data_IF_136169863876
#
_entry.id   IF_136169863876
#
_cell.length_a   1.000
_cell.length_b   1.000
_cell.length_c   1.000
_cell.angle_alpha   90.00
_cell.angle_beta   90.00
_cell.angle_gamma   90.00
#
_symmetry.space_group_name_H-M   'P 1'
#
loop_
_entity.id
_entity.type
_entity.pdbx_description
1 polymer ?
#
# COMPACT_ATOMS: atom_id res chain seq x y z
N UNK A 1 -43.75 -1.67 64.96
CA UNK A 1 -43.81 -0.89 63.62
C UNK A 1 -42.47 -0.63 63.38
N UNK A 2 -42.25 -1.43 62.48
CA UNK A 2 -40.38 -2.38 61.90
C UNK A 2 -40.73 -1.93 60.63
N UNK A 3 -39.81 -0.65 60.76
CA UNK A 3 -39.38 -0.23 59.11
C UNK A 3 -38.30 -1.09 58.14
N UNK A 4 -39.31 -1.65 57.24
CA UNK A 4 -38.78 -2.48 56.02
C UNK A 4 -37.92 -1.57 55.24
N UNK A 5 -36.86 -1.54 55.27
CA UNK A 5 -35.91 -0.26 53.91
C UNK A 5 -35.63 -1.62 52.84
N UNK A 6 -36.45 -0.96 51.63
CA UNK A 6 -36.31 -1.93 50.55
C UNK A 6 -34.74 -0.77 49.92
N UNK A 7 -33.62 -1.63 49.83
CA UNK A 7 -32.70 -0.83 49.10
C UNK A 7 -32.43 -1.70 47.98
N UNK A 8 -32.88 -0.77 46.84
CA UNK A 8 -33.06 -1.21 45.29
C UNK A 8 -31.76 -1.44 44.58
N UNK A 9 -31.24 -2.19 44.41
CA UNK A 9 -30.00 -2.32 44.19
C UNK A 9 -30.16 -2.15 42.22
N UNK A 10 -29.54 -0.85 41.70
CA UNK A 10 -29.23 -0.82 40.42
C UNK A 10 -27.74 -1.13 39.57
N UNK A 11 -28.57 -2.17 39.44
CA UNK A 11 -27.20 -3.42 38.16
C UNK A 11 -27.10 -2.44 37.11
N UNK A 12 -25.66 -1.22 36.82
CA UNK A 12 -26.10 -0.90 35.85
C UNK A 12 -25.31 -2.11 34.65
N UNK A 13 -25.82 -2.43 33.85
CA UNK A 13 -25.01 -3.21 32.15
C UNK A 13 -24.46 -2.08 31.87
N UNK A 14 -22.90 -2.40 32.36
CA UNK A 14 -21.97 -1.95 31.32
C UNK A 14 -22.15 -2.69 30.49
N UNK A 15 -22.56 -2.49 29.09
CA UNK A 15 -22.15 -3.33 27.86
C UNK A 15 -20.27 -2.96 27.77
N UNK A 16 -19.30 -3.89 27.11
CA UNK A 16 -18.38 -3.14 26.45
C UNK A 16 -18.58 -2.99 25.36
N UNK A 17 -18.45 -1.43 25.06
CA UNK A 17 -17.82 -0.96 24.03
C UNK A 17 -16.77 -1.10 23.49
N UNK A 18 -16.96 -2.16 22.42
CA UNK A 18 -15.93 -2.64 21.67
C UNK A 18 -15.23 -1.54 20.72
N UNK A 19 -14.36 -0.48 20.76
CA UNK A 19 -13.77 0.26 19.93
C UNK A 19 -13.13 -0.90 19.02
N UNK A 20 -13.55 -1.17 18.25
CA UNK A 20 -13.00 -1.69 16.82
C UNK A 20 -12.29 -0.59 15.57
N UNK A 21 -11.45 -0.44 16.27
CA UNK A 21 -10.23 0.56 15.14
C UNK A 21 -9.73 -0.59 14.45
N UNK A 22 -9.33 0.04 12.79
CA UNK A 22 -9.43 -0.43 11.26
C UNK A 22 -8.29 -1.58 12.16
N UNK A 23 -8.30 -2.27 11.26
CA UNK A 23 -6.95 -3.44 11.66
C UNK A 23 -6.30 -3.31 10.54
N UNK A 24 -4.91 -3.25 10.46
CA UNK A 24 -3.66 -3.38 9.66
C UNK A 24 -3.71 -4.55 8.91
N UNK A 25 -4.11 -4.26 7.50
CA UNK A 25 -4.01 -5.56 5.93
C UNK A 25 -2.93 -5.28 5.53
N UNK A 26 -2.75 -6.47 4.89
CA UNK A 26 -1.33 -6.89 4.04
C UNK A 26 -1.64 -7.08 3.14
N UNK A 27 -1.03 -6.83 1.77
CA UNK A 27 -0.47 -7.29 0.54
C UNK A 27 0.70 -7.93 -0.24
N UNK A 28 0.69 -8.71 -0.56
CA UNK A 28 2.09 -9.53 -0.99
C UNK A 28 1.96 -10.26 -2.68
N UNK A 29 2.34 -9.45 -3.38
CA UNK A 29 2.59 -10.03 -4.62
C UNK A 29 4.32 -10.30 -5.32
N UNK A 30 4.52 -11.53 -6.06
CA UNK A 30 5.28 -11.73 -6.74
C UNK A 30 5.31 -11.77 -8.06
N UNK A 31 6.35 -11.58 -8.88
CA UNK A 31 6.58 -12.21 -10.32
C UNK A 31 7.95 -12.69 -10.67
N UNK A 32 7.85 -13.68 -11.10
CA UNK A 32 9.17 -14.66 -11.93
C UNK A 32 9.32 -13.58 -13.30
N UNK A 33 10.29 -13.42 -14.02
CA UNK A 33 10.93 -12.32 -14.87
C UNK A 33 11.44 -13.00 -15.64
N UNK A 34 11.84 -13.36 -16.63
CA UNK A 34 12.85 -13.95 -17.66
C UNK A 34 13.67 -12.56 -18.46
N UNK A 35 14.28 -11.97 -17.30
CA UNK A 35 15.63 -10.82 -17.37
C UNK A 35 16.39 -11.03 -16.56
N UNK A 36 17.87 -10.70 -16.31
CA UNK A 36 18.73 -10.02 -15.03
C UNK A 36 18.06 -9.31 -14.14
N UNK A 37 18.44 -9.60 -13.20
CA UNK A 37 18.24 -8.49 -11.96
C UNK A 37 18.56 -7.02 -12.30
N UNK A 38 19.88 -7.08 -13.05
CA UNK A 38 20.36 -5.49 -13.43
C UNK A 38 19.59 -5.10 -14.38
N UNK A 39 18.99 -5.84 -15.15
CA UNK A 39 17.95 -4.92 -16.60
C UNK A 39 16.29 -4.21 -15.78
N UNK A 40 15.78 -4.95 -15.16
CA UNK A 40 14.65 -5.13 -13.91
C UNK A 40 14.57 -4.36 -13.16
N UNK A 41 15.75 -3.96 -12.69
CA UNK A 41 16.38 -2.69 -11.35
C UNK A 41 15.99 -1.69 -12.05
N UNK A 42 16.94 -1.34 -13.00
CA UNK A 42 17.33 -0.54 -14.15
C UNK A 42 15.70 0.36 -14.65
N UNK A 43 14.81 -0.53 -14.81
CA UNK A 43 13.56 -0.36 -15.13
C UNK A 43 12.85 0.56 -13.86
N UNK A 44 12.71 -0.61 -12.60
CA UNK A 44 12.01 0.41 -11.53
C UNK A 44 12.79 0.87 -10.52
N UNK A 45 14.25 1.10 -11.14
CA UNK A 45 15.02 1.82 -9.80
C UNK A 45 14.68 3.36 -9.35
N UNK A 46 14.08 4.36 -10.01
CA UNK A 46 13.69 5.90 -10.64
C UNK A 46 12.51 5.81 -9.51
N UNK A 47 12.38 6.39 -8.30
CA UNK A 47 11.38 5.84 -7.23
C UNK A 47 10.27 7.13 -8.16
N UNK A 48 10.54 8.10 -8.72
CA UNK A 48 9.36 8.84 -9.19
C UNK A 48 9.07 8.74 -10.81
N UNK A 49 9.78 7.42 -11.05
CA UNK A 49 9.48 7.36 -12.76
C UNK A 49 8.15 6.08 -13.03
N UNK A 50 7.71 5.93 -11.70
CA UNK A 50 6.92 4.72 -11.64
C UNK A 50 5.85 4.59 -12.95
N UNK A 51 5.15 5.22 -13.17
CA UNK A 51 4.16 5.61 -14.60
C UNK A 51 4.76 5.58 -15.69
N UNK A 52 5.68 5.39 -15.70
CA UNK A 52 6.66 4.84 -16.99
C UNK A 52 6.87 3.24 -16.98
N UNK A 53 6.39 2.43 -16.49
CA UNK A 53 5.91 1.23 -16.39
C UNK A 53 4.60 0.27 -15.46
N UNK A 54 3.75 1.44 -14.73
CA UNK A 54 2.14 1.02 -13.77
C UNK A 54 1.17 1.74 -14.69
N UNK A 55 0.66 0.63 -15.28
CA UNK A 55 -0.52 1.12 -16.01
C UNK A 55 -1.67 1.45 -15.69
N UNK A 56 -1.94 1.82 -14.21
CA UNK A 56 -2.66 2.54 -13.44
C UNK A 56 -2.68 3.72 -13.37
N UNK A 57 -1.44 4.20 -13.52
CA UNK A 57 -1.11 5.63 -12.90
C UNK A 57 -0.92 6.54 -14.95
N UNK A 58 -1.28 7.74 -14.43
CA UNK A 58 -1.33 8.11 -15.52
C UNK A 58 0.05 9.19 -16.04
N UNK A 59 0.27 9.66 -14.72
CA UNK A 59 1.47 10.55 -14.43
C UNK A 59 2.18 10.38 -12.84
N UNK A 60 4.13 10.48 -12.93
CA UNK A 60 4.10 10.29 -11.50
C UNK A 60 5.43 11.56 -11.75
N UNK A 61 5.28 12.33 -10.62
CA UNK A 61 6.19 13.35 -10.58
C UNK A 61 6.79 13.53 -9.27
N UNK A 62 7.99 13.74 -9.25
CA UNK A 62 9.04 14.27 -8.04
C UNK A 62 9.86 14.85 -8.25
N UNK A 63 11.23 15.13 -7.44
CA UNK A 63 12.22 15.85 -7.53
C UNK A 63 13.69 14.84 -8.14
N UNK A 64 13.25 13.84 -8.76
CA UNK A 64 13.90 13.03 -8.81
C UNK A 64 15.29 12.25 -8.29
N UNK A 65 14.93 12.59 -6.58
CA UNK A 65 15.89 11.88 -5.85
C UNK A 65 15.46 10.39 -5.39
N UNK A 66 16.60 9.41 -5.36
CA UNK A 66 16.12 8.21 -4.59
C UNK A 66 16.92 8.31 -3.09
N UNK A 67 16.19 9.04 -2.56
CA UNK A 67 17.06 9.60 -1.26
C UNK A 67 16.01 9.38 -0.08
N UNK A 68 15.79 9.34 1.30
CA UNK A 68 14.92 9.57 2.13
C UNK A 68 14.37 10.18 2.17
N UNK A 69 12.53 10.18 2.10
CA UNK A 69 12.17 12.13 2.65
C UNK A 69 12.17 12.04 0.89
N UNK A 70 12.61 11.82 -0.22
CA UNK A 70 12.19 12.04 -1.71
C UNK A 70 10.90 12.03 -1.72
N UNK A 71 10.03 12.63 -2.80
CA UNK A 71 8.79 12.51 -2.57
C UNK A 71 8.48 12.47 -3.87
N UNK A 72 7.30 11.70 -4.66
CA UNK A 72 6.63 11.78 -5.33
C UNK A 72 5.07 11.91 -5.49
N UNK A 73 4.27 13.01 -6.50
CA UNK A 73 2.75 12.92 -7.12
C UNK A 73 2.48 11.96 -7.75
N UNK A 74 1.96 10.88 -7.65
CA UNK A 74 0.76 9.87 -8.53
C UNK A 74 -0.46 10.66 -8.73
N UNK A 75 -0.16 10.55 -9.95
CA UNK A 75 -1.98 10.61 -10.83
C UNK A 75 -2.80 9.48 -11.68
N UNK A 76 -3.49 9.00 -10.98
CA UNK A 76 -4.04 8.30 -11.50
C UNK A 76 -4.87 8.36 -12.25
N UNK A 77 -5.69 7.39 -13.58
CA UNK A 77 -6.37 7.41 -14.66
C UNK A 77 -7.41 8.20 -14.51
N UNK A 78 -8.25 7.96 -12.95
CA UNK A 78 -9.69 9.15 -12.83
C UNK A 78 -8.77 10.46 -12.66
N UNK A 79 -8.02 10.61 -12.79
CA UNK A 79 -7.14 11.95 -12.96
C UNK A 79 -6.77 12.91 -10.77
N UNK A 80 -7.30 11.72 -9.99
CA UNK A 80 -6.95 11.57 -8.90
C UNK A 80 -5.51 11.89 -8.23
N UNK A 81 -5.38 12.57 -7.45
CA UNK A 81 -3.62 12.48 -6.91
C UNK A 81 -3.44 11.79 -5.88
N UNK A 82 -2.43 11.39 -5.26
CA UNK A 82 -1.81 11.19 -4.11
C UNK A 82 -0.43 11.23 -4.03
N UNK A 83 0.45 11.59 -2.54
CA UNK A 83 1.84 11.80 -2.26
C UNK A 83 2.48 10.95 -1.90
N UNK A 84 3.71 10.54 -2.20
CA UNK A 84 4.44 9.09 -1.54
C UNK A 84 5.68 9.87 -0.92
N UNK A 85 6.56 8.61 0.03
CA UNK A 85 7.68 10.05 0.43
C UNK A 85 8.12 8.34 0.28
N UNK A 86 9.70 8.62 0.04
CA UNK A 86 10.99 7.26 0.08
C UNK A 86 11.06 7.10 1.45
N UNK A 87 11.15 5.91 2.17
CA UNK A 87 11.97 6.02 3.13
C UNK A 87 13.54 5.54 3.30
N UNK A 88 13.23 4.53 2.43
CA UNK A 88 14.73 3.84 2.03
C UNK A 88 14.89 3.27 1.04
N UNK A 89 16.32 3.24 0.46
CA UNK A 89 16.48 2.92 -0.77
C UNK A 89 18.03 2.42 -0.73
N UNK A 90 18.52 1.08 -1.51
CA UNK A 90 19.26 0.55 -1.47
C UNK A 90 19.58 -0.07 -3.17
N UNK A 91 20.90 0.11 -3.70
CA UNK A 91 21.69 0.29 -5.41
C UNK A 91 21.86 -1.45 -4.97
N UNK A 92 22.78 -1.64 -3.96
CA UNK A 92 23.16 -2.95 -4.10
C UNK A 92 22.19 -3.82 -3.92
N UNK A 93 21.12 -3.65 -2.89
CA UNK A 93 20.09 -4.78 -1.95
C UNK A 93 18.95 -4.53 -3.52
N UNK A 94 18.84 -3.99 -4.49
CA UNK A 94 17.90 -3.58 -5.14
C UNK A 94 16.46 -3.48 -5.11
N UNK A 95 16.47 -2.37 -3.50
CA UNK A 95 15.11 -2.62 -2.40
C UNK A 95 14.83 -1.08 -2.42
N UNK A 96 13.69 -0.91 -2.10
CA UNK A 96 12.97 0.48 -1.72
C UNK A 96 11.98 0.69 -1.02
N UNK A 97 11.57 1.49 -0.14
CA UNK A 97 10.21 1.41 0.47
C UNK A 97 9.77 2.43 0.90
N UNK A 98 8.90 2.58 0.65
CA UNK A 98 7.81 4.36 0.75
C UNK A 98 6.83 3.99 1.41
N UNK A 99 6.49 5.26 1.97
CA UNK A 99 4.61 5.20 2.27
C UNK A 99 3.81 6.62 2.05
N UNK A 100 2.90 6.25 2.21
CA UNK A 100 1.48 7.35 1.91
C UNK A 100 2.06 8.51 2.80
N UNK A 101 1.98 9.50 1.87
CA UNK A 101 2.55 10.90 2.76
C UNK A 101 1.17 12.08 2.87
N UNK A 102 0.79 12.23 1.68
CA UNK A 102 -0.70 12.83 1.06
C UNK A 102 -1.66 11.47 0.65
N UNK A 103 -3.13 11.38 1.69
CA UNK A 103 -4.00 10.71 1.22
C UNK A 103 -4.77 11.39 0.50
N UNK A 104 -5.50 10.63 -0.65
CA UNK A 104 -6.62 10.64 -1.09
C UNK A 104 -7.34 9.49 -1.55
N UNK A 105 -8.34 9.18 -0.93
CA UNK A 105 -9.16 8.05 -0.79
C UNK A 105 -10.09 7.94 -1.98
N UNK A 106 -9.93 9.25 -3.24
CA UNK A 106 -10.69 9.06 -4.34
C UNK A 106 -9.82 8.64 -5.41
N UNK A 107 -8.73 8.50 -5.04
CA UNK A 107 -7.10 8.53 -5.80
C UNK A 107 -7.23 6.55 -5.52
N UNK A 108 -6.74 6.15 -3.79
CA UNK A 108 -6.46 5.10 -3.61
C UNK A 108 -7.30 4.88 -2.41
N UNK A 109 -8.25 3.38 -2.30
CA UNK A 109 -8.83 3.60 -0.93
C UNK A 109 -8.29 3.21 0.46
N UNK A 110 -7.00 3.88 0.91
CA UNK A 110 -6.34 3.40 2.03
C UNK A 110 -5.95 4.79 2.45
N UNK A 111 -6.29 4.86 4.00
CA UNK A 111 -5.71 6.01 4.58
C UNK A 111 -4.18 6.02 4.77
N UNK A 112 -3.65 4.81 4.88
CA UNK A 112 -2.06 5.01 5.61
C UNK A 112 -1.41 3.69 4.41
N UNK A 113 -0.65 3.31 3.87
CA UNK A 113 -0.08 2.62 3.25
C UNK A 113 1.61 3.05 3.48
N UNK A 114 2.57 1.44 3.91
CA UNK A 114 3.80 1.36 3.26
C UNK A 114 3.69 0.36 2.59
N UNK A 115 4.84 0.53 1.55
CA UNK A 115 4.97 -0.57 0.44
C UNK A 115 6.63 -0.60 0.67
N UNK A 116 6.78 -1.99 -0.14
CA UNK A 116 8.45 -2.33 -0.05
C UNK A 116 8.48 -2.70 -1.79
N UNK A 117 9.28 -2.47 -2.55
CA UNK A 117 9.68 -3.38 -3.66
C UNK A 117 11.26 -3.64 -3.74
N UNK A 118 10.79 -5.07 -3.96
CA UNK A 118 12.47 -5.90 -3.95
C UNK A 118 12.54 -6.68 -5.35
N UNK A 119 14.22 -6.39 -6.40
CA UNK A 119 14.06 -7.58 -6.97
C UNK A 119 15.61 -8.19 -6.96
N UNK A 120 15.12 -9.33 -7.06
CA UNK A 120 16.28 -10.62 -5.99
C UNK A 120 16.81 -11.65 -7.73
N UNK A 121 17.73 -12.30 -7.60
CA UNK A 121 17.28 -12.94 -8.66
C UNK A 121 16.52 -14.27 -8.40
N UNK A 122 15.86 -14.92 -9.53
CA UNK A 122 14.97 -15.99 -9.96
C UNK A 122 15.93 -17.33 -10.21
N UNK A 123 14.97 -18.55 -10.22
CA UNK A 123 15.52 -19.62 -10.04
C UNK A 123 16.60 -19.97 -11.10
N UNK A 124 16.43 -19.72 -11.99
CA UNK A 124 17.53 -19.43 -13.11
C UNK A 124 18.18 -18.47 -13.32
N UNK A 125 19.42 -18.88 -14.29
CA UNK A 125 20.31 -18.01 -14.53
C UNK A 125 19.84 -17.15 -15.52
N UNK A 126 20.30 -15.36 -15.34
CA UNK A 126 19.15 -14.62 -16.01
C UNK A 126 17.76 -14.25 -16.13
N UNK A 127 17.64 -15.07 -15.07
CA UNK A 127 16.44 -14.87 -14.61
C UNK A 127 16.04 -13.38 -12.97
N UNK A 128 15.02 -13.04 -12.68
CA UNK A 128 14.64 -12.17 -11.53
C UNK A 128 13.10 -12.79 -11.25
N UNK A 129 12.92 -12.15 -9.85
CA UNK A 129 12.08 -12.31 -9.18
C UNK A 129 11.87 -10.76 -8.45
N UNK A 130 10.41 -10.13 -8.87
CA UNK A 130 9.87 -8.72 -8.25
C UNK A 130 9.10 -9.00 -7.09
N UNK A 131 9.17 -8.44 -6.32
CA UNK A 131 8.49 -8.94 -5.04
C UNK A 131 7.40 -7.37 -4.65
N UNK A 132 6.55 -7.20 -4.59
CA UNK A 132 5.82 -5.97 -3.66
C UNK A 132 5.05 -6.28 -2.24
N UNK A 133 5.54 -5.66 -1.69
CA UNK A 133 5.10 -5.92 -0.13
C UNK A 133 4.10 -4.85 0.54
N UNK A 134 2.92 -4.40 0.97
CA UNK A 134 2.52 -3.82 1.54
C UNK A 134 1.81 -3.99 3.06
N UNK A 135 1.69 -2.99 4.06
CA UNK A 135 0.56 -2.82 5.19
C UNK A 135 0.02 -1.29 4.74
N UNK A 136 -1.22 -1.58 5.56
CA UNK A 136 -1.98 -0.26 5.27
C UNK A 136 -3.27 -0.53 5.87
N UNK A 137 -4.40 0.58 5.78
CA UNK A 137 -5.28 0.71 6.58
C UNK A 137 -6.91 1.27 5.44
N UNK A 138 -7.37 0.60 5.71
CA UNK A 138 -9.16 0.83 5.19
C UNK A 138 -8.75 2.26 4.53
N UNK A 139 -9.51 3.00 3.52
CA UNK A 139 -10.09 4.18 3.24
C UNK A 139 -10.48 5.02 4.23
N UNK A 140 -11.47 4.63 5.02
CA UNK A 140 -12.14 4.95 6.02
C UNK A 140 -12.54 4.31 7.34
N UNK A 141 -11.57 4.77 8.62
CA UNK A 141 -11.24 4.60 9.55
C UNK A 141 -12.12 4.31 10.54
N UNK A 142 -13.12 5.04 10.32
CA UNK A 142 -14.67 4.99 10.93
C UNK A 142 -14.90 3.48 11.27
N UNK A 143 -15.79 3.34 12.45
CA UNK A 143 -16.51 2.30 12.80
C UNK A 143 -17.15 1.49 11.93
N UNK A 144 -17.88 2.06 10.55
CA UNK A 144 -18.92 1.95 10.21
C UNK A 144 -18.83 2.12 8.22
N UNK A 145 -17.66 1.70 7.98
CA UNK A 145 -17.27 2.51 6.68
C UNK A 145 -18.00 2.14 5.48
N UNK A 146 -18.09 2.76 4.42
CA UNK A 146 -18.99 2.69 3.79
C UNK A 146 -18.35 1.69 2.39
N UNK A 147 -19.16 0.94 1.34
CA UNK A 147 -18.25 -0.75 0.84
C UNK A 147 -16.80 0.06 0.39
N UNK A 148 -16.70 0.77 -0.35
CA UNK A 148 -15.71 1.34 -1.37
C UNK A 148 -14.46 2.03 -0.03
N UNK A 149 -14.47 1.59 1.07
CA UNK A 149 -13.34 2.61 1.42
C UNK A 149 -13.60 1.60 2.72
N UNK A 150 -13.62 0.36 2.66
CA UNK A 150 -13.92 -1.11 3.87
C UNK A 150 -12.63 -1.76 3.66
N UNK A 151 -12.41 -2.69 4.28
CA UNK A 151 -11.04 -3.47 4.50
C UNK A 151 -11.15 -4.59 3.29
N UNK A 152 -12.08 -4.79 2.64
CA UNK A 152 -12.19 -5.63 1.67
C UNK A 152 -11.93 -4.63 0.38
N UNK A 153 -12.29 -3.28 -0.15
CA UNK A 153 -11.91 -2.37 -0.98
C UNK A 153 -10.84 -1.97 -1.14
N UNK A 154 -10.25 -2.41 0.09
CA UNK A 154 -8.50 -1.61 0.18
C UNK A 154 -8.06 -3.01 -0.40
N UNK A 155 -7.73 -4.04 0.51
CA UNK A 155 -7.23 -5.14 0.05
C UNK A 155 -7.47 -5.44 -1.40
N UNK A 156 -8.42 -4.99 -1.94
CA UNK A 156 -8.61 -5.65 -3.57
C UNK A 156 -8.17 -4.36 -4.29
N UNK A 157 -8.47 -3.24 -3.92
CA UNK A 157 -7.12 -2.05 -4.46
C UNK A 157 -5.73 -2.74 -4.54
N UNK A 158 -5.36 -2.20 -3.71
CA UNK A 158 -4.00 -3.13 -3.28
C UNK A 158 -2.90 -4.12 -3.75
N UNK A 159 -3.72 -5.45 -3.93
CA UNK A 159 -3.38 -6.61 -4.72
C UNK A 159 -3.57 -6.51 -6.42
N UNK A 160 -4.91 -5.69 -6.68
CA UNK A 160 -4.81 -5.48 -8.16
C UNK A 160 -3.99 -4.50 -8.88
N UNK A 161 -3.56 -3.20 -7.58
CA UNK A 161 -2.32 -2.10 -8.17
C UNK A 161 -1.35 -3.03 -8.61
N UNK A 162 -0.50 -4.04 -7.61
CA UNK A 162 0.79 -4.60 -7.60
C UNK A 162 0.62 -5.48 -8.84
N UNK A 163 -0.53 -6.44 -9.00
CA UNK A 163 -0.95 -7.09 -10.28
C UNK A 163 -0.91 -6.30 -11.35
N UNK A 164 -1.11 -5.38 -11.49
CA UNK A 164 -1.33 -4.68 -12.61
C UNK A 164 0.35 -4.17 -13.25
N UNK A 165 0.44 -2.96 -12.31
CA UNK A 165 2.16 -2.66 -12.02
C UNK A 165 3.26 -4.01 -12.88
N UNK A 166 3.26 -5.28 -11.64
CA UNK A 166 4.36 -6.50 -11.95
C UNK A 166 4.12 -7.04 -13.56
N UNK A 167 2.44 -7.21 -13.66
CA UNK A 167 2.49 -7.56 -15.44
C UNK A 167 3.26 -6.79 -16.55
N UNK A 168 2.62 -5.54 -15.97
CA UNK A 168 3.25 -4.64 -17.15
C UNK A 168 4.82 -4.67 -17.22
N UNK A 169 5.08 -4.54 -16.01
CA UNK A 169 6.73 -4.93 -15.78
C UNK A 169 7.28 -6.09 -16.67
N UNK A 170 6.84 -7.35 -16.08
CA UNK A 170 7.03 -8.25 -17.29
C UNK A 170 7.26 -7.95 -18.78
N UNK A 171 6.07 -8.02 -18.67
CA UNK A 171 6.11 -7.59 -20.33
C UNK A 171 6.76 -6.37 -21.05
N UNK A 172 7.27 -5.90 -20.41
CA UNK A 172 8.09 -4.33 -20.65
C UNK A 172 9.36 -4.71 -21.12
N UNK A 173 9.93 -6.02 -19.82
CA UNK A 173 11.23 -6.30 -19.59
C UNK A 173 11.59 -7.50 -20.42
N UNK A 174 10.68 -8.40 -20.76
CA UNK A 174 10.84 -9.31 -21.80
C UNK A 174 10.96 -9.53 -23.58
#
# INVERSE_FOLDING_TARGET
>A
MRNLLITLALLGLTSPVHAHGPTPQKAKETIAINAPVAKVWATVKQFDAIAAWHPDLKASEGDGSNQSGGKRTLTFQNGQTLTEELDYYNEQEHEYSYRLKTENTQAFPTSSHSVELKVSPGDAADTSSVTLKSRFYRGDTGNTPPPQLNDEAAVKAMTQFFKNGLSALKTKVE
#
